data_IF_336560934161
#
_entry.id   IF_336560934161
#
_cell.length_a   1.000
_cell.length_b   1.000
_cell.length_c   1.000
_cell.angle_alpha   90.00
_cell.angle_beta   90.00
_cell.angle_gamma   90.00
#
_symmetry.space_group_name_H-M   'P 1'
#
loop_
_entity.id
_entity.type
_entity.pdbx_description
1 polymer ?
#
# COMPACT_ATOMS: atom_id res chain seq x y z
N UNK A 1 -15.91 1.58 -6.77
CA UNK A 1 -15.02 2.94 -6.77
C UNK A 1 -13.73 3.17 -7.02
N UNK A 2 -13.55 2.14 -8.03
CA UNK A 2 -12.53 2.33 -8.97
C UNK A 2 -11.14 2.39 -8.64
N UNK A 3 -10.65 2.11 -7.35
CA UNK A 3 -9.21 1.88 -7.47
C UNK A 3 -8.66 0.34 -7.46
N UNK A 4 -7.41 0.02 -7.30
CA UNK A 4 -7.50 -1.38 -6.83
C UNK A 4 -6.05 -1.36 -6.69
N UNK A 5 -5.65 -2.27 -5.33
CA UNK A 5 -4.39 -2.66 -4.97
C UNK A 5 -3.51 -3.93 -5.26
N UNK A 6 -2.11 -3.67 -5.71
CA UNK A 6 -1.52 -5.27 -6.07
C UNK A 6 -0.71 -5.29 -5.36
N UNK A 7 -0.55 -6.30 -4.44
CA UNK A 7 0.91 -6.68 -3.73
C UNK A 7 1.94 -7.49 -4.68
N UNK A 8 3.05 -6.41 -4.62
CA UNK A 8 4.09 -6.86 -5.88
C UNK A 8 5.47 -7.17 -5.17
N UNK A 9 5.55 -7.31 -3.69
CA UNK A 9 6.82 -8.00 -3.05
C UNK A 9 6.53 -7.86 -1.41
N UNK A 10 6.94 -8.98 -0.56
CA UNK A 10 7.12 -8.50 0.82
C UNK A 10 8.61 -9.37 1.57
N UNK A 11 9.28 -7.47 1.75
CA UNK A 11 10.93 -7.73 1.73
C UNK A 11 11.22 -8.19 3.26
N UNK A 12 12.06 -8.90 3.72
CA UNK A 12 12.72 -9.61 4.63
C UNK A 12 12.65 -8.85 5.87
N UNK A 13 13.14 -7.39 5.59
CA UNK A 13 13.23 -5.98 6.37
C UNK A 13 11.51 -6.17 6.90
N UNK A 14 10.53 -6.08 6.31
CA UNK A 14 8.81 -5.73 6.55
C UNK A 14 8.45 -4.91 5.77
N UNK A 15 9.42 -4.54 4.79
CA UNK A 15 8.04 -3.54 3.67
C UNK A 15 7.37 -4.21 3.07
N UNK A 16 6.11 -3.81 2.73
CA UNK A 16 5.56 -4.38 1.91
C UNK A 16 5.28 -3.14 0.86
N UNK A 17 5.82 -3.56 -0.40
CA UNK A 17 5.60 -2.92 -2.22
C UNK A 17 4.41 -3.62 -2.82
N UNK A 18 3.78 -2.26 -2.56
CA UNK A 18 2.01 -2.19 -3.18
C UNK A 18 1.83 -1.55 -4.71
N UNK A 19 1.37 -2.44 -5.64
CA UNK A 19 1.02 -1.06 -7.36
C UNK A 19 -0.17 -0.62 -6.84
N UNK A 20 -0.44 0.35 -6.84
CA UNK A 20 -1.92 1.37 -6.79
C UNK A 20 -2.49 1.23 -8.40
N UNK A 21 -3.81 0.80 -8.52
CA UNK A 21 -4.39 0.55 -9.66
C UNK A 21 -5.55 1.32 -9.93
N UNK A 22 -5.55 1.65 -11.31
CA UNK A 22 -7.41 2.56 -11.65
C UNK A 22 -7.30 3.93 -11.08
N UNK A 23 -8.61 4.34 -10.58
CA UNK A 23 -8.34 5.80 -10.44
C UNK A 23 -7.45 6.74 -9.33
N UNK A 24 -7.26 5.62 -8.18
CA UNK A 24 -6.30 5.77 -7.44
C UNK A 24 -4.40 6.28 -7.72
N UNK A 25 -4.18 5.62 -8.81
CA UNK A 25 -2.90 5.58 -9.59
C UNK A 25 -2.59 7.01 -10.02
N UNK A 26 -3.72 7.45 -10.59
CA UNK A 26 -3.81 8.72 -11.00
C UNK A 26 -4.04 10.39 -10.17
N UNK A 27 -4.41 10.17 -8.70
CA UNK A 27 -4.43 11.13 -7.82
C UNK A 27 -3.84 10.52 -6.62
N UNK A 28 -2.85 11.87 -6.69
CA UNK A 28 -1.27 11.72 -5.73
C UNK A 28 -2.00 11.52 -4.00
N UNK A 29 -3.18 12.91 -4.13
CA UNK A 29 -3.82 12.61 -2.93
C UNK A 29 -4.45 11.93 -2.22
N UNK A 30 -5.21 11.02 -3.43
CA UNK A 30 -6.05 9.31 -3.16
C UNK A 30 -4.82 8.49 -2.83
N UNK A 31 -3.63 8.42 -3.55
CA UNK A 31 -2.06 7.30 -3.47
C UNK A 31 -1.80 7.47 -1.57
N UNK A 32 -2.06 8.84 -1.16
CA UNK A 32 -1.43 8.76 0.56
C UNK A 32 -2.52 8.60 1.11
N UNK A 33 -3.64 8.58 0.88
CA UNK A 33 -4.94 8.45 1.80
C UNK A 33 -4.86 6.89 1.67
N UNK A 34 -4.85 5.97 0.74
CA UNK A 34 -5.10 4.62 0.43
C UNK A 34 -3.74 3.78 1.15
N UNK A 35 -2.35 3.93 1.24
CA UNK A 35 -1.02 4.04 1.38
C UNK A 35 -1.31 4.15 2.96
N UNK A 36 -1.66 4.75 3.44
CA UNK A 36 -1.44 5.42 4.96
C UNK A 36 -2.95 4.53 5.81
N UNK A 37 -3.87 3.89 5.13
CA UNK A 37 -4.96 3.33 5.54
C UNK A 37 -4.70 1.28 5.81
N UNK A 38 -4.06 1.35 4.19
CA UNK A 38 -3.50 -0.16 4.16
C UNK A 38 -2.16 -0.57 4.69
N UNK A 39 -1.53 0.57 5.26
CA UNK A 39 -0.03 0.40 6.27
C UNK A 39 -0.54 0.17 7.81
N UNK A 40 -1.59 0.69 8.04
CA UNK A 40 -2.15 1.03 9.06
C UNK A 40 -3.13 -0.63 9.77
N UNK A 41 -4.44 -0.75 8.98
CA UNK A 41 -4.24 -2.14 9.07
C UNK A 41 -3.57 -3.48 8.55
N UNK A 42 -2.11 -3.00 7.41
CA UNK A 42 -1.53 -4.23 7.85
C UNK A 42 -0.56 -4.41 9.35
N UNK A 43 -0.31 -3.12 9.87
CA UNK A 43 0.19 -3.25 11.17
C UNK A 43 -0.52 -3.36 12.11
N UNK A 44 -1.84 -3.26 11.68
CA UNK A 44 -2.74 -4.13 12.88
C UNK A 44 -2.85 -5.43 12.76
N UNK A 45 -2.88 -6.18 12.13
CA UNK A 45 -3.03 -7.44 11.95
C UNK A 45 -1.45 -8.16 11.81
N UNK A 46 0.02 -7.69 11.20
CA UNK A 46 0.59 -8.22 11.07
C UNK A 46 1.89 -7.31 11.21
N UNK A 47 2.24 -7.35 12.98
CA UNK A 47 2.65 -6.61 13.58
C UNK A 47 4.17 -6.54 12.98
N UNK A 48 4.65 -7.56 12.55
CA UNK A 48 5.99 -7.36 11.41
C UNK A 48 6.52 -6.92 10.48
N UNK A 49 5.19 -6.04 10.08
CA UNK A 49 5.30 -5.03 8.95
C UNK A 49 5.86 -3.40 9.16
N UNK A 50 6.63 -2.83 8.82
CA UNK A 50 7.26 -1.50 8.86
C UNK A 50 6.64 -0.70 8.59
N UNK A 51 6.75 -1.06 7.03
CA UNK A 51 6.41 0.21 6.23
C UNK A 51 5.28 -0.12 4.86
N UNK A 52 4.72 0.37 4.20
CA UNK A 52 4.30 0.26 2.93
C UNK A 52 4.96 1.15 2.13
N UNK A 53 5.31 1.00 0.72
CA UNK A 53 5.85 1.68 -0.60
C UNK A 53 4.59 1.15 -1.43
N UNK A 54 4.52 2.32 -2.33
CA UNK A 54 3.74 2.63 -3.53
C UNK A 54 5.18 2.26 -4.89
N UNK A 55 5.20 1.18 -5.62
CA UNK A 55 6.05 1.09 -6.68
C UNK A 55 4.92 1.55 -7.82
N UNK A 56 5.62 1.99 -9.01
CA UNK A 56 5.08 2.21 -10.34
C UNK A 56 4.96 0.81 -10.73
#
# INVERSE_FOLDING_TARGET
DGGDIELVEVTGDGTVKVRLQGHCAGCPMSQMTLKNYVEATLKDNIPEIKAVESVE
#
